data_IF_454431759752
#
_entry.id   IF_454431759752
#
_cell.length_a   1.000
_cell.length_b   1.000
_cell.length_c   1.000
_cell.angle_alpha   90.00
_cell.angle_beta   90.00
_cell.angle_gamma   90.00
#
_symmetry.space_group_name_H-M   'P 1'
#
loop_
_entity.id
_entity.type
_entity.pdbx_description
1 polymer ?
#
# COMPACT_ATOMS: atom_id res chain seq x y z
N UNK A 1 -17.72 -2.31 6.66
CA UNK A 1 -18.15 -3.19 7.23
C UNK A 1 -18.73 -3.98 6.69
N UNK A 2 -19.26 -5.76 6.70
CA UNK A 2 -19.95 -6.57 6.40
C UNK A 2 -21.15 -6.84 7.41
N UNK A 3 -22.43 -7.07 6.37
CA UNK A 3 -23.56 -7.35 6.68
C UNK A 3 -23.63 -8.31 6.77
N UNK A 4 -24.70 -8.80 7.98
CA UNK A 4 -25.13 -10.51 8.05
C UNK A 4 -25.47 -11.25 7.08
N UNK A 5 -26.67 -10.27 6.19
CA UNK A 5 -27.26 -11.61 5.01
C UNK A 5 -26.17 -11.69 4.05
N UNK A 6 -25.07 -10.50 3.80
CA UNK A 6 -24.31 -10.91 2.83
C UNK A 6 -22.92 -11.94 3.63
N UNK A 7 -23.10 -12.15 4.16
CA UNK A 7 -21.92 -13.42 5.61
C UNK A 7 -22.71 -13.95 5.20
N UNK A 8 -24.08 -14.82 5.10
CA UNK A 8 -24.82 -15.75 5.23
C UNK A 8 -24.50 -16.49 3.83
N UNK A 9 -25.22 -15.19 2.89
CA UNK A 9 -24.69 -15.78 1.78
C UNK A 9 -23.74 -16.21 0.81
N UNK A 10 -22.31 -15.30 1.16
CA UNK A 10 -20.87 -16.18 0.91
C UNK A 10 -20.90 -17.08 1.72
N UNK A 11 -21.16 -17.45 2.87
CA UNK A 11 -20.73 -18.80 3.58
C UNK A 11 -21.36 -19.93 2.68
N UNK A 12 -22.67 -19.76 2.51
CA UNK A 12 -23.62 -20.75 1.29
C UNK A 12 -23.06 -21.28 0.08
N UNK A 13 -22.28 -20.39 -0.35
CA UNK A 13 -21.59 -20.39 -1.59
C UNK A 13 -20.09 -20.91 -1.59
N UNK A 14 -19.76 -20.71 -0.49
CA UNK A 14 -18.27 -21.02 -0.28
C UNK A 14 -17.89 -22.18 0.47
N UNK A 15 -19.39 -22.42 1.32
CA UNK A 15 -19.26 -23.69 1.93
C UNK A 15 -18.13 -23.22 3.68
N UNK A 16 -18.93 -23.53 4.83
CA UNK A 16 -18.33 -23.39 6.40
C UNK A 16 -16.72 -23.84 6.44
N UNK A 17 -16.16 -25.11 5.66
CA UNK A 17 -14.79 -25.22 6.09
C UNK A 17 -13.68 -23.94 4.89
N UNK A 18 -14.50 -23.67 3.94
CA UNK A 18 -13.04 -22.85 2.92
C UNK A 18 -13.55 -21.36 3.39
N UNK A 19 -15.09 -21.24 4.23
CA UNK A 19 -15.40 -19.78 4.80
C UNK A 19 -14.22 -19.56 5.93
N UNK A 20 -13.81 -20.54 7.05
CA UNK A 20 -13.24 -20.15 8.20
C UNK A 20 -11.39 -20.42 7.43
N UNK A 21 -11.28 -20.99 6.24
CA UNK A 21 -10.25 -21.18 6.09
C UNK A 21 -9.58 -19.33 5.49
N UNK A 22 -10.71 -18.92 4.56
CA UNK A 22 -9.93 -17.78 4.01
C UNK A 22 -10.30 -16.71 4.94
N UNK A 23 -11.11 -16.54 6.16
CA UNK A 23 -11.20 -15.70 7.58
C UNK A 23 -9.65 -15.96 8.22
N UNK A 24 -8.65 -16.96 8.57
CA UNK A 24 -7.68 -17.30 8.84
C UNK A 24 -6.39 -16.24 7.92
N UNK A 25 -6.98 -16.25 6.62
CA UNK A 25 -6.19 -16.23 5.83
C UNK A 25 -6.53 -14.76 5.02
N UNK A 26 -7.40 -14.04 5.60
CA UNK A 26 -7.64 -12.68 4.71
C UNK A 26 -7.05 -11.33 4.50
N UNK A 27 -5.46 -11.45 5.29
CA UNK A 27 -4.88 -10.50 4.71
C UNK A 27 -3.47 -11.27 4.43
N UNK A 28 -3.43 -12.21 4.15
CA UNK A 28 -2.19 -13.42 3.29
C UNK A 28 -2.39 -13.28 1.94
N UNK A 29 -3.55 -12.93 1.43
CA UNK A 29 -4.16 -13.27 -0.19
C UNK A 29 -2.66 -12.41 -1.13
N UNK A 30 -2.27 -11.27 -0.75
CA UNK A 30 -1.79 -10.37 -1.67
C UNK A 30 -0.18 -10.10 -1.01
N UNK A 31 0.76 -10.43 -1.71
CA UNK A 31 2.04 -10.16 -1.52
C UNK A 31 3.24 -9.43 -2.55
N UNK A 32 4.55 -9.22 -2.34
CA UNK A 32 5.35 -8.76 -3.33
C UNK A 32 6.45 -9.59 -3.23
N UNK A 33 7.30 -9.81 -4.56
CA UNK A 33 8.62 -10.12 -4.72
C UNK A 33 9.19 -8.92 -5.07
N UNK A 34 10.53 -8.62 -4.54
CA UNK A 34 11.42 -7.12 -4.37
C UNK A 34 12.08 -7.61 -5.28
N UNK A 35 12.42 -6.90 -6.64
CA UNK A 35 13.55 -7.16 -7.35
C UNK A 35 14.90 -7.33 -7.08
N UNK A 36 15.28 -6.33 -5.86
CA UNK A 36 16.76 -6.33 -5.39
C UNK A 36 16.57 -6.88 -4.26
N UNK A 37 17.59 -7.95 -3.18
CA UNK A 37 17.77 -8.34 -2.32
C UNK A 37 18.12 -7.39 -0.74
N UNK A 38 17.83 -5.96 -1.16
CA UNK A 38 17.91 -5.33 0.06
C UNK A 38 16.72 -5.00 0.45
N UNK A 39 15.64 -5.23 0.79
CA UNK A 39 14.75 -5.37 0.86
C UNK A 39 14.13 -4.13 1.67
N UNK A 40 13.38 -3.11 1.14
CA UNK A 40 12.81 -2.55 2.12
C UNK A 40 11.02 -1.88 1.77
N UNK A 41 9.88 -1.94 2.96
CA UNK A 41 8.59 -1.96 2.14
C UNK A 41 8.75 -0.44 1.75
N UNK A 42 9.49 0.74 1.49
CA UNK A 42 9.27 1.83 1.42
C UNK A 42 9.86 1.96 -0.28
N UNK A 43 10.15 0.73 -1.20
CA UNK A 43 10.12 0.39 -2.16
C UNK A 43 9.08 -0.13 -3.40
N UNK A 44 8.20 0.01 -2.52
CA UNK A 44 6.54 -0.21 -2.92
C UNK A 44 6.39 0.88 -4.02
N UNK A 45 6.25 1.28 -5.16
CA UNK A 45 5.32 2.14 -5.54
C UNK A 45 3.85 3.16 -4.88
N UNK A 46 3.32 3.84 -4.45
CA UNK A 46 2.04 4.39 -4.09
C UNK A 46 0.81 3.80 -4.38
N UNK A 47 1.00 3.25 -5.69
CA UNK A 47 -0.09 2.70 -6.37
C UNK A 47 -0.18 1.25 -6.11
N UNK A 48 0.99 0.21 -5.92
CA UNK A 48 1.04 -0.93 -5.57
C UNK A 48 0.56 -1.37 -4.04
N UNK A 49 1.26 -0.24 -2.86
CA UNK A 49 0.99 -0.05 -1.70
C UNK A 49 -0.24 -0.34 -1.33
N UNK A 50 -1.33 1.01 -1.63
CA UNK A 50 -2.37 0.94 -1.80
C UNK A 50 -3.22 -0.19 -2.12
N UNK A 51 -2.48 -1.44 -2.64
CA UNK A 51 -3.60 -2.89 -3.56
C UNK A 51 -2.84 -3.47 -2.66
N UNK A 52 -1.74 -3.52 -2.14
CA UNK A 52 -1.42 -4.36 -1.24
C UNK A 52 -1.67 -4.39 0.52
N UNK A 53 -1.90 -3.09 0.67
CA UNK A 53 -2.70 -2.69 2.12
C UNK A 53 -4.57 -2.60 1.86
N UNK A 54 -4.93 -3.47 0.92
CA UNK A 54 -6.28 -3.76 0.55
C UNK A 54 -7.41 -2.21 0.53
N UNK A 55 -6.67 -1.35 0.64
CA UNK A 55 -7.44 0.02 0.28
C UNK A 55 -8.03 -0.20 -1.00
N UNK A 56 -7.47 -0.44 -2.02
CA UNK A 56 -8.20 -0.71 -3.25
C UNK A 56 -8.44 -1.64 -3.40
N UNK A 57 -9.25 -2.40 -4.18
CA UNK A 57 -9.74 -3.50 -5.11
C UNK A 57 -8.90 -4.15 -6.23
N UNK A 58 -8.77 -3.29 -6.78
CA UNK A 58 -8.29 -2.92 -8.29
C UNK A 58 -6.63 -2.78 -8.32
N UNK A 59 -6.18 -3.48 -8.94
CA UNK A 59 -4.76 -3.28 -9.22
C UNK A 59 -4.19 -1.87 -9.51
N UNK A 60 -2.97 -0.76 -9.75
CA UNK A 60 -2.92 0.39 -10.72
C UNK A 60 -2.82 -0.32 -11.93
N UNK A 61 -2.68 -1.07 -12.40
CA UNK A 61 -2.64 -1.79 -13.92
C UNK A 61 -4.09 -1.46 -14.73
N UNK A 62 -5.44 -1.46 -13.64
CA UNK A 62 -6.76 -2.02 -14.16
C UNK A 62 -7.35 -0.89 -13.61
N UNK A 63 -7.10 0.32 -12.62
CA UNK A 63 -7.59 1.19 -12.32
C UNK A 63 -7.00 2.44 -13.00
N UNK A 64 -8.00 3.26 -13.67
CA UNK A 64 -7.12 4.36 -14.62
C UNK A 64 -6.94 5.80 -13.97
N UNK A 65 -7.44 5.40 -12.57
CA UNK A 65 -7.64 6.70 -11.64
C UNK A 65 -5.62 6.65 -11.01
N UNK A 66 -5.48 5.14 -10.41
CA UNK A 66 -3.89 4.99 -10.07
C UNK A 66 -3.25 5.03 -11.05
N UNK A 67 -3.37 4.80 -12.04
CA UNK A 67 -2.50 5.24 -13.73
C UNK A 67 -2.00 6.85 -13.45
N UNK A 68 -1.70 7.56 -12.15
CA UNK A 68 -0.90 8.54 -12.36
C UNK A 68 0.88 8.62 -13.05
N UNK A 69 0.76 9.77 -13.56
CA UNK A 69 1.70 9.72 -14.29
C UNK A 69 2.96 10.92 -13.12
N UNK A 70 3.14 10.30 -12.26
CA UNK A 70 3.37 10.53 -11.16
C UNK A 70 4.98 10.45 -11.18
N UNK A 71 6.29 10.84 -10.51
CA UNK A 71 7.31 10.71 -10.47
C UNK A 71 7.61 9.52 -9.86
N UNK A 72 8.94 8.86 -10.45
CA UNK A 72 8.82 6.97 -9.97
C UNK A 72 9.01 7.29 -8.62
N UNK A 73 8.64 6.34 -7.72
CA UNK A 73 8.53 6.26 -6.03
C UNK A 73 9.86 6.38 -5.72
N UNK A 74 10.35 7.53 -4.63
CA UNK A 74 11.49 7.83 -4.27
C UNK A 74 11.52 6.81 -2.96
N UNK A 75 12.59 5.70 -2.95
CA UNK A 75 12.44 5.02 -1.51
C UNK A 75 12.96 5.82 -0.47
N UNK A 76 12.88 5.26 0.78
CA UNK A 76 13.74 5.69 1.78
C UNK A 76 15.03 5.76 1.75
N UNK A 77 15.51 7.04 2.17
CA UNK A 77 17.14 7.43 2.53
C UNK A 77 17.23 7.48 4.19
N UNK A 78 16.58 6.89 4.88
CA UNK A 78 16.67 7.49 6.58
C UNK A 78 18.35 6.54 6.41
N UNK A 79 19.13 7.60 6.98
CA UNK A 79 20.34 6.40 7.54
C UNK A 79 21.54 6.57 6.52
N UNK A 80 21.08 6.87 5.37
CA UNK A 80 22.35 7.20 4.19
C UNK A 80 22.59 8.29 4.27
N UNK A 81 23.26 8.33 3.26
CA UNK A 81 24.41 10.39 2.53
C UNK A 81 22.83 11.22 2.02
N UNK A 82 22.10 10.61 1.09
CA UNK A 82 20.79 11.43 1.25
C UNK A 82 19.54 11.34 1.61
N UNK A 83 19.88 11.27 2.81
CA UNK A 83 18.62 11.30 3.82
C UNK A 83 18.71 12.81 4.23
N UNK A 84 16.53 13.10 3.89
CA UNK A 84 16.33 14.52 4.00
C UNK A 84 17.12 15.47 5.20
N UNK A 85 17.62 16.36 4.87
CA UNK A 85 17.69 17.58 6.35
C UNK A 85 16.83 18.48 5.92
N UNK A 86 16.05 18.70 6.87
CA UNK A 86 15.51 20.09 6.83
C UNK A 86 16.31 20.98 7.50
N UNK A 87 15.58 22.62 6.41
CA UNK A 87 16.19 23.88 6.47
C UNK A 87 15.49 25.05 6.65
N UNK A 88 15.62 25.88 7.14
CA UNK A 88 14.53 26.95 7.10
C UNK A 88 14.41 27.52 5.74
N UNK A 89 13.19 27.20 5.16
CA UNK A 89 12.46 27.74 3.98
C UNK A 89 12.54 29.56 3.92
N UNK A 90 12.47 30.51 4.99
CA UNK A 90 12.21 31.52 5.00
C UNK A 90 13.48 32.47 4.79
N UNK A 91 13.37 33.69 4.45
CA UNK A 91 14.70 34.34 4.45
C UNK A 91 14.89 35.80 5.72
N UNK A 92 15.79 35.71 6.21
CA UNK A 92 16.48 36.47 7.36
C UNK A 92 15.75 37.91 7.12
N UNK A 93 14.60 38.43 7.74
CA UNK A 93 14.00 39.75 7.71
C UNK A 93 14.43 40.33 8.88
N UNK A 94 15.73 41.38 8.83
CA UNK A 94 16.26 41.95 9.62
C UNK A 94 15.03 43.42 9.86
N UNK A 95 15.24 43.76 10.80
CA UNK A 95 14.19 45.14 11.59
C UNK A 95 15.66 46.05 11.68
N UNK A 96 16.11 46.57 11.30
CA UNK A 96 17.11 47.08 12.38
C UNK A 96 16.66 48.46 12.71
#
# INVERSE_FOLDING_TARGET
>A
MSTLPRTLSNLRKVGIKDYFKQMLYIVRTRWVEYAKHDYDAAQVDPGWHAWLAYMVDKPPTQDGLLQTKARSAIPNYTGTRSAFKTYNTLYLVYDS
#
